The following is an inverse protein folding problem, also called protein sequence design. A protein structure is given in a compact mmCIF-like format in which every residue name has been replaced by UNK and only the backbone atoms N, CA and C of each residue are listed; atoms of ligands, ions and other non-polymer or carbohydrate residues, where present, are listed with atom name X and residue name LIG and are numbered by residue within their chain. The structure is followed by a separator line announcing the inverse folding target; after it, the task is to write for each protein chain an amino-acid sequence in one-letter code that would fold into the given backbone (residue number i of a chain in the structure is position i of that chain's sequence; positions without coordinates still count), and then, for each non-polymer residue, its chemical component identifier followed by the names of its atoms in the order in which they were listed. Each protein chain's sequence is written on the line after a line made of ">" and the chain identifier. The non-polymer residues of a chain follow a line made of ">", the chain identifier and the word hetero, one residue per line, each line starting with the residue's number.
data_IF_063789824990
#
_entry.id   IF_063789824990
#
_cell.length_a   1.000
_cell.length_b   1.000
_cell.length_c   1.000
_cell.angle_alpha   90.00
_cell.angle_beta   90.00
_cell.angle_gamma   90.00
#
_symmetry.space_group_name_H-M   'P 1'
#
loop_
_entity.id
_entity.type
_entity.pdbx_description
1 polymer ?
#
# COMPACT_ATOMS: atom_id res chain seq x y z
N UNK A 1 -59.07 28.57 41.51
CA UNK A 1 -57.86 28.89 42.13
C UNK A 1 -56.79 29.36 40.87
N UNK A 2 -55.76 30.11 41.13
CA UNK A 2 -55.41 30.53 40.10
C UNK A 2 -53.88 29.67 40.27
N UNK A 3 -53.24 28.61 39.54
CA UNK A 3 -52.17 27.95 39.49
C UNK A 3 -50.71 29.18 39.47
N UNK A 4 -49.85 29.17 40.41
CA UNK A 4 -48.45 30.36 40.48
C UNK A 4 -47.66 30.14 38.98
N UNK A 5 -47.92 31.48 38.08
CA UNK A 5 -47.02 31.47 36.88
C UNK A 5 -45.42 31.55 37.28
N UNK A 6 -45.26 30.87 38.28
CA UNK A 6 -43.64 30.60 38.34
C UNK A 6 -42.93 29.47 37.45
N UNK A 7 -43.67 28.33 37.43
CA UNK A 7 -43.73 27.17 36.59
C UNK A 7 -43.59 26.82 35.44
N UNK A 8 -43.94 28.04 34.57
CA UNK A 8 -44.48 28.32 33.01
C UNK A 8 -43.27 29.04 32.62
N UNK A 9 -42.72 29.76 33.54
CA UNK A 9 -40.69 30.09 33.07
C UNK A 9 -40.16 29.30 32.92
N UNK A 10 -40.10 28.45 33.72
CA UNK A 10 -39.10 26.98 34.38
C UNK A 10 -39.07 26.50 33.53
N UNK A 11 -40.39 25.74 32.69
CA UNK A 11 -40.72 24.74 31.45
C UNK A 11 -40.33 25.37 30.01
N UNK A 12 -40.40 26.49 30.11
CA UNK A 12 -40.13 27.28 28.64
C UNK A 12 -38.24 27.73 28.85
N UNK A 13 -37.75 27.54 29.72
CA UNK A 13 -36.12 27.36 30.15
C UNK A 13 -35.99 26.30 30.06
N UNK A 14 -36.34 25.27 30.04
CA UNK A 14 -35.81 23.74 29.79
C UNK A 14 -36.24 23.32 28.81
N UNK A 15 -36.37 23.80 27.83
CA UNK A 15 -37.09 23.33 26.23
C UNK A 15 -36.00 23.77 25.23
N UNK A 16 -35.26 24.99 26.01
CA UNK A 16 -34.14 25.95 25.09
C UNK A 16 -32.61 25.08 25.76
N UNK A 17 -32.72 23.90 25.89
CA UNK A 17 -30.94 23.32 26.85
C UNK A 17 -30.68 22.15 25.99
N UNK A 18 -31.78 21.43 24.89
CA UNK A 18 -31.44 19.97 24.24
C UNK A 18 -31.55 20.40 22.71
N UNK A 19 -30.68 21.43 22.17
CA UNK A 19 -30.23 21.48 20.84
C UNK A 19 -28.78 20.63 21.06
N UNK A 20 -29.11 19.25 20.55
CA UNK A 20 -27.96 18.34 20.90
C UNK A 20 -27.49 18.68 19.01
N UNK A 21 -26.05 19.54 18.75
CA UNK A 21 -25.68 19.67 17.29
C UNK A 21 -25.02 18.21 17.57
N UNK A 22 -26.05 17.13 16.65
CA UNK A 22 -25.20 16.08 16.34
C UNK A 22 -24.05 16.41 14.86
N UNK A 23 -22.93 16.06 15.93
CA UNK A 23 -21.51 16.72 14.78
C UNK A 23 -21.84 15.56 14.21
N UNK A 24 -22.25 16.12 12.64
CA UNK A 24 -22.18 15.76 11.11
C UNK A 24 -20.51 16.38 10.49
N UNK A 25 -20.12 14.66 10.73
CA UNK A 25 -18.65 14.50 9.83
C UNK A 25 -18.93 14.26 8.54
N UNK A 26 -18.80 15.36 8.00
CA UNK A 26 -19.17 15.60 6.62
C UNK A 26 -17.38 15.54 5.50
N UNK A 27 -17.06 14.19 5.13
CA UNK A 27 -15.91 14.62 4.33
C UNK A 27 -15.84 15.54 2.95
N UNK A 28 -17.18 15.50 2.42
CA UNK A 28 -17.39 16.58 1.49
C UNK A 28 -17.71 18.34 2.13
N UNK A 29 -17.66 18.52 3.14
CA UNK A 29 -17.54 19.37 3.26
C UNK A 29 -16.21 20.29 3.14
N UNK A 30 -16.52 21.68 2.81
CA UNK A 30 -14.96 22.36 1.84
C UNK A 30 -13.87 21.78 2.66
N UNK A 31 -12.57 22.12 1.94
CA UNK A 31 -11.45 22.20 2.91
C UNK A 31 -10.88 23.13 3.48
N UNK A 32 -10.94 23.11 5.01
CA UNK A 32 -10.67 23.94 5.60
C UNK A 32 -9.28 24.04 5.78
N UNK A 33 -8.24 25.20 5.82
CA UNK A 33 -7.13 25.13 6.82
C UNK A 33 -7.06 24.80 7.85
N UNK A 34 -5.92 23.30 7.71
CA UNK A 34 -5.61 23.20 9.34
C UNK A 34 -4.47 23.41 9.84
N UNK A 35 -4.38 24.01 10.92
CA UNK A 35 -3.43 24.27 12.22
C UNK A 35 -2.97 23.47 13.08
N UNK A 36 -1.76 22.80 13.02
CA UNK A 36 -0.71 21.85 14.00
C UNK A 36 -1.87 22.43 15.74
N UNK A 37 -1.96 21.97 16.59
CA UNK A 37 -2.23 22.46 17.99
C UNK A 37 -4.15 22.49 17.82
N UNK A 38 -4.63 22.75 17.05
CA UNK A 38 -5.89 22.95 16.91
C UNK A 38 -6.76 21.46 17.13
N UNK A 39 -7.95 21.81 18.08
CA UNK A 39 -8.67 20.42 18.45
C UNK A 39 -9.20 19.94 17.18
N UNK A 40 -9.82 20.63 15.98
CA UNK A 40 -10.50 20.32 14.98
C UNK A 40 -9.62 19.17 14.76
N UNK A 41 -10.01 18.43 14.10
CA UNK A 41 -9.13 16.99 13.49
C UNK A 41 -9.38 16.84 11.99
N UNK A 42 -8.77 16.12 11.45
CA UNK A 42 -8.60 15.87 9.85
C UNK A 42 -9.62 14.79 9.20
N UNK A 43 -10.85 15.43 8.75
CA UNK A 43 -12.00 14.43 8.68
C UNK A 43 -11.52 13.75 7.19
N UNK A 44 -11.55 12.70 6.60
CA UNK A 44 -11.05 11.46 5.28
C UNK A 44 -12.16 10.55 5.00
N UNK A 45 -12.75 10.83 3.90
CA UNK A 45 -13.81 9.86 3.67
C UNK A 45 -12.90 8.56 2.73
N UNK A 46 -13.48 7.13 3.29
CA UNK A 46 -13.03 6.13 2.55
C UNK A 46 -14.21 5.61 1.72
N UNK A 47 -14.39 5.65 0.12
CA UNK A 47 -15.10 5.09 -0.81
C UNK A 47 -14.80 3.56 -1.19
N UNK A 48 -15.12 2.33 -0.98
CA UNK A 48 -15.27 1.19 -1.36
C UNK A 48 -16.59 0.67 -2.18
N UNK A 49 -16.02 0.44 -3.23
CA UNK A 49 -16.78 -0.32 -4.21
C UNK A 49 -16.22 -1.74 -4.97
N UNK A 50 -17.45 -2.49 -3.81
CA UNK A 50 -17.17 -4.50 -4.18
C UNK A 50 -17.83 -4.16 -5.72
N UNK A 51 -17.04 -5.08 -6.32
CA UNK A 51 -17.03 -5.49 -7.96
C UNK A 51 -16.51 -4.42 -8.68
N UNK A 52 -16.28 -3.25 -8.29
CA UNK A 52 -15.40 -2.57 -9.36
C UNK A 52 -14.27 -2.24 -9.04
N UNK A 53 -13.62 -1.90 -10.25
CA UNK A 53 -12.36 -2.40 -10.73
C UNK A 53 -11.17 -1.01 -10.67
N UNK A 54 -10.51 -0.65 -10.15
CA UNK A 54 -9.45 0.57 -10.11
C UNK A 54 -9.65 1.33 -11.69
N UNK A 55 -9.83 0.75 -12.51
CA UNK A 55 -10.16 1.42 -14.09
C UNK A 55 -11.76 2.26 -14.07
N UNK A 56 -12.64 1.47 -12.74
CA UNK A 56 -14.07 2.10 -13.06
C UNK A 56 -14.43 3.63 -12.23
N UNK A 57 -13.54 3.89 -11.34
CA UNK A 57 -13.28 5.39 -10.69
C UNK A 57 -12.97 6.34 -12.02
N UNK A 58 -11.54 5.95 -12.65
CA UNK A 58 -11.22 6.76 -13.80
C UNK A 58 -10.47 7.53 -12.65
N UNK A 59 -9.40 8.58 -13.76
CA UNK A 59 -8.49 9.78 -13.11
C UNK A 59 -8.98 10.43 -11.85
N UNK A 60 -8.18 10.61 -10.93
CA UNK A 60 -8.79 11.45 -9.28
C UNK A 60 -9.51 12.51 -10.04
N UNK A 61 -8.55 13.33 -11.22
CA UNK A 61 -9.34 14.85 -11.59
C UNK A 61 -10.77 14.67 -12.46
N UNK A 62 -10.81 13.93 -13.30
CA UNK A 62 -11.80 13.47 -14.08
C UNK A 62 -13.05 12.61 -14.14
N UNK A 63 -12.41 11.45 -12.88
CA UNK A 63 -13.45 10.21 -12.64
C UNK A 63 -14.08 10.24 -11.83
N UNK A 64 -15.53 9.25 -11.47
CA UNK A 64 -15.71 9.31 -10.25
C UNK A 64 -15.37 9.79 -8.64
N UNK A 65 -15.74 10.89 -8.56
CA UNK A 65 -15.65 11.55 -7.49
C UNK A 65 -16.91 11.35 -6.35
N UNK A 66 -16.43 10.96 -4.82
CA UNK A 66 -17.54 10.66 -4.41
C UNK A 66 -18.67 12.11 -3.86
N UNK A 67 -17.72 13.37 -3.70
CA UNK A 67 -18.14 14.43 -3.22
C UNK A 67 -18.81 15.74 -4.48
N UNK A 68 -18.59 15.03 -5.49
CA UNK A 68 -19.19 15.51 -7.01
C UNK A 68 -20.48 15.93 -7.19
N UNK A 69 -21.06 16.61 -6.41
CA UNK A 69 -22.49 16.98 -6.06
C UNK A 69 -23.32 15.44 -5.10
N UNK A 70 -24.50 16.09 -4.19
CA UNK A 70 -25.46 15.17 -3.46
C UNK A 70 -26.02 13.97 -4.47
N UNK A 71 -26.27 14.45 -5.95
CA UNK A 71 -26.88 13.29 -6.46
C UNK A 71 -25.53 12.04 -7.19
N UNK A 72 -24.65 12.36 -7.30
CA UNK A 72 -23.67 11.29 -7.38
C UNK A 72 -23.33 10.44 -6.31
N UNK A 73 -23.00 11.27 -5.10
CA UNK A 73 -23.08 10.04 -4.13
C UNK A 73 -23.83 9.27 -3.95
N UNK A 74 -25.55 9.57 -3.81
CA UNK A 74 -26.77 8.84 -4.00
C UNK A 74 -26.50 7.85 -5.57
N UNK A 75 -26.12 8.25 -6.39
CA UNK A 75 -25.61 6.77 -7.90
C UNK A 75 -24.33 6.42 -7.11
N UNK A 76 -23.36 6.28 -6.50
CA UNK A 76 -22.09 5.74 -6.44
C UNK A 76 -22.65 4.68 -5.23
N UNK A 77 -23.66 5.54 -4.39
CA UNK A 77 -25.07 4.20 -3.35
C UNK A 77 -25.48 3.23 -4.29
N UNK A 78 -26.45 3.94 -5.03
CA UNK A 78 -27.24 2.88 -6.18
C UNK A 78 -26.12 1.97 -6.97
N UNK A 79 -24.99 2.21 -7.34
CA UNK A 79 -23.97 1.17 -7.49
C UNK A 79 -23.16 0.22 -6.83
N UNK A 80 -22.88 0.48 -5.39
CA UNK A 80 -22.81 -0.54 -4.20
C UNK A 80 -21.55 0.17 -3.25
N UNK A 81 -21.57 1.37 -3.90
CA UNK A 81 -20.31 1.89 -2.78
C UNK A 81 -20.92 2.32 -1.85
N UNK A 82 -19.75 1.65 -0.91
CA UNK A 82 -20.29 2.18 0.33
C UNK A 82 -19.19 3.39 1.43
N UNK A 83 -19.69 4.14 1.76
CA UNK A 83 -18.46 5.18 2.51
C UNK A 83 -17.98 4.74 3.52
N UNK A 84 -16.99 5.04 4.54
CA UNK A 84 -16.37 5.04 5.77
C UNK A 84 -16.02 6.95 6.19
N UNK A 85 -16.06 7.14 7.21
CA UNK A 85 -15.90 8.52 7.47
C UNK A 85 -15.48 8.99 8.89
N UNK A 86 -13.64 9.07 8.78
CA UNK A 86 -12.76 8.80 9.41
C UNK A 86 -12.36 10.34 10.03
N UNK A 87 -12.33 11.08 11.74
CA UNK A 87 -12.04 12.08 12.12
C UNK A 87 -10.72 11.86 12.90
N UNK A 88 -9.48 11.95 12.23
CA UNK A 88 -8.08 12.16 12.54
C UNK A 88 -7.31 13.10 13.24
N UNK A 89 -6.49 12.62 14.44
CA UNK A 89 -5.54 13.65 14.63
C UNK A 89 -4.83 14.21 13.92
N UNK A 90 -4.48 15.61 13.79
CA UNK A 90 -3.69 16.08 12.88
C UNK A 90 -2.10 15.81 13.94
N UNK A 91 -1.01 15.91 12.78
CA UNK A 91 0.24 15.51 13.43
C UNK A 91 0.52 14.38 13.79
N UNK A 92 -0.31 13.48 14.10
CA UNK A 92 -0.23 12.11 14.32
C UNK A 92 -0.44 10.85 13.61
N UNK A 93 0.45 9.54 13.59
CA UNK A 93 0.38 8.49 12.62
C UNK A 93 -1.55 7.79 13.19
N UNK A 94 -2.08 7.76 12.28
CA UNK A 94 -4.01 7.62 12.32
C UNK A 94 -3.66 6.18 11.54
N UNK A 95 -4.22 5.42 12.62
CA UNK A 95 -4.68 4.09 11.74
C UNK A 95 -6.18 4.20 11.51
N UNK A 96 -6.89 3.99 10.46
CA UNK A 96 -8.01 3.83 10.05
C UNK A 96 -7.97 2.87 9.78
N UNK A 97 -8.88 1.65 10.44
CA UNK A 97 -9.48 0.24 10.11
C UNK A 97 -10.55 0.02 9.85
N UNK A 98 -11.05 -1.31 8.92
CA UNK A 98 -12.24 -1.73 8.58
C UNK A 98 -12.24 -3.21 9.84
N UNK A 99 -13.53 -3.54 10.18
CA UNK A 99 -13.45 -4.98 10.38
C UNK A 99 -13.46 -5.77 9.40
N UNK A 100 -13.25 -7.19 9.84
CA UNK A 100 -12.86 -7.65 9.23
C UNK A 100 -14.67 -8.40 8.49
N UNK A 101 -15.38 -8.36 9.67
CA UNK A 101 -17.13 -8.79 9.42
C UNK A 101 -17.16 -7.62 7.87
N UNK A 102 -16.71 -6.35 7.85
CA UNK A 102 -17.28 -5.61 7.56
C UNK A 102 -16.94 -5.76 5.78
N UNK A 103 -15.65 -6.04 5.99
CA UNK A 103 -15.18 -6.51 4.46
C UNK A 103 -15.11 -7.48 4.14
N UNK A 104 -15.35 -8.73 4.97
CA UNK A 104 -16.51 -9.77 3.93
C UNK A 104 -18.11 -9.32 4.03
N UNK A 105 -18.54 -8.27 4.21
CA UNK A 105 -19.91 -8.06 3.88
C UNK A 105 -19.91 -6.92 2.74
N UNK A 106 -19.24 -6.03 2.88
CA UNK A 106 -18.49 -5.29 1.26
C UNK A 106 -18.33 -5.97 0.26
N UNK A 107 -17.56 -7.44 0.39
CA UNK A 107 -16.95 -8.42 -0.48
C UNK A 107 -18.55 -9.45 -1.17
N UNK A 108 -19.08 -9.61 -0.17
CA UNK A 108 -20.72 -9.99 -0.50
C UNK A 108 -21.69 -9.35 -1.08
N UNK A 109 -21.42 -8.02 -0.77
CA UNK A 109 -22.47 -6.86 -1.49
C UNK A 109 -21.90 -6.80 -2.94
N UNK A 110 -20.98 -7.51 -3.71
CA UNK A 110 -20.68 -7.26 -5.14
C UNK A 110 -22.34 -7.91 -5.97
N UNK A 111 -22.39 -7.06 -6.85
CA UNK A 111 -23.76 -7.79 -7.63
C UNK A 111 -23.21 -8.68 -8.08
N UNK A 112 -24.75 -9.78 -8.82
CA UNK A 112 -24.11 -11.00 -9.10
C UNK A 112 -23.71 -10.90 -10.39
N UNK A 113 -22.78 -11.83 -10.50
CA UNK A 113 -21.72 -11.48 -12.41
C UNK A 113 -20.73 -10.69 -11.82
N UNK A 114 -20.85 -9.75 -10.74
CA UNK A 114 -19.66 -8.62 -11.15
C UNK A 114 -18.26 -9.16 -10.28
N UNK A 115 -16.87 -9.35 -10.72
CA UNK A 115 -15.72 -9.78 -10.18
C UNK A 115 -15.90 -9.60 -8.50
N UNK A 116 -14.87 -10.68 -7.94
CA UNK A 116 -14.90 -10.39 -6.64
C UNK A 116 -14.18 -9.86 -6.18
N UNK A 117 -13.82 -8.67 -6.30
CA UNK A 117 -12.77 -7.55 -5.67
C UNK A 117 -13.28 -6.50 -5.35
N UNK A 118 -13.21 -5.80 -4.45
CA UNK A 118 -13.66 -4.53 -3.68
C UNK A 118 -11.74 -3.76 -4.16
N UNK A 119 -12.31 -2.29 -4.80
CA UNK A 119 -11.48 -1.56 -4.89
C UNK A 119 -11.71 -0.14 -3.71
N UNK A 120 -11.02 0.72 -3.69
CA UNK A 120 -11.42 1.69 -2.53
C UNK A 120 -10.67 3.13 -3.50
N UNK A 121 -10.80 4.46 -2.57
CA UNK A 121 -10.85 6.07 -2.67
C UNK A 121 -11.05 6.27 -1.46
N UNK A 122 -9.54 7.52 -1.20
CA UNK A 122 -9.93 8.26 0.06
C UNK A 122 -10.49 9.74 -0.93
N UNK A 123 -11.12 10.25 -0.10
CA UNK A 123 -11.37 11.33 -0.41
C UNK A 123 -11.45 12.34 0.37
N UNK A 124 -11.45 14.24 -0.16
CA UNK A 124 -12.03 15.04 1.46
C UNK A 124 -12.00 16.33 0.10
N UNK A 125 -13.11 17.02 0.27
CA UNK A 125 -13.97 17.82 -0.60
C UNK A 125 -13.53 17.72 -2.06
N UNK A 126 -13.00 18.32 -2.56
CA UNK A 126 -12.90 18.44 -3.83
C UNK A 126 -11.19 17.92 -4.50
N UNK A 127 -10.97 17.08 -3.21
CA UNK A 127 -9.28 16.12 -3.72
C UNK A 127 -9.34 14.60 -3.32
N UNK A 128 -9.27 13.61 -4.40
CA UNK A 128 -9.71 12.27 -3.99
C UNK A 128 -8.45 11.63 -4.36
N UNK A 129 -8.09 10.34 -3.83
CA UNK A 129 -6.45 9.64 -4.55
C UNK A 129 -7.08 8.98 -5.59
N UNK A 130 -6.04 8.04 -6.28
CA UNK A 130 -6.16 7.26 -7.05
C UNK A 130 -7.13 5.86 -6.45
N UNK A 131 -7.65 5.30 -7.22
CA UNK A 131 -8.42 4.18 -6.57
C UNK A 131 -7.14 2.98 -6.40
N UNK A 132 -7.71 2.04 -5.47
CA UNK A 132 -6.67 1.18 -5.01
C UNK A 132 -7.39 -0.07 -4.68
N UNK A 133 -7.14 -1.74 -5.61
CA UNK A 133 -7.79 -2.80 -4.10
C UNK A 133 -7.36 -3.11 -3.02
N UNK A 134 -8.41 -3.54 -2.62
CA UNK A 134 -8.73 -3.88 -1.33
C UNK A 134 -8.43 -5.05 -0.70
N UNK A 135 -9.31 -5.81 -1.58
CA UNK A 135 -9.67 -7.51 -1.77
C UNK A 135 -9.90 -7.70 -2.81
N UNK A 136 -9.27 -9.16 -3.30
CA UNK A 136 -9.27 -9.54 -4.63
C UNK A 136 -9.02 -11.11 -5.18
N UNK A 137 -10.15 -11.68 -5.32
CA UNK A 137 -10.48 -12.72 -5.65
C UNK A 137 -10.28 -13.68 -7.07
N UNK A 138 -10.13 -12.53 -7.62
CA UNK A 138 -9.96 -12.50 -9.75
C UNK A 138 -8.66 -12.11 -10.21
N UNK A 139 -7.84 -13.09 -10.34
CA UNK A 139 -6.43 -13.10 -10.67
C UNK A 139 -6.12 -12.26 -11.92
N UNK A 140 -7.13 -12.78 -12.38
CA UNK A 140 -6.82 -12.62 -14.07
C UNK A 140 -7.02 -11.05 -14.08
N UNK A 141 -8.04 -10.29 -13.34
CA UNK A 141 -7.91 -8.99 -13.58
C UNK A 141 -6.93 -8.23 -12.58
N UNK A 142 -6.55 -8.66 -11.32
CA UNK A 142 -5.92 -7.95 -10.45
C UNK A 142 -4.64 -8.38 -10.34
N UNK A 143 -4.41 -9.55 -10.94
CA UNK A 143 -2.76 -9.91 -10.72
C UNK A 143 -2.43 -10.94 -9.94
N UNK A 144 -3.62 -10.91 -9.03
CA UNK A 144 -3.42 -11.84 -7.86
C UNK A 144 -4.40 -12.08 -7.08
N UNK A 145 -4.28 -12.11 -6.18
CA UNK A 145 -5.64 -12.42 -4.35
C UNK A 145 -5.26 -12.40 -3.55
N UNK A 146 -5.84 -12.38 -2.95
CA UNK A 146 -6.09 -12.12 -0.73
C UNK A 146 -6.96 -10.85 -0.95
N UNK A 147 -6.58 -10.19 0.80
CA UNK A 147 -6.80 -9.01 1.35
C UNK A 147 -5.55 -8.40 1.99
N UNK A 148 -5.92 -7.35 1.58
CA UNK A 148 -4.86 -5.69 1.47
C UNK A 148 -4.58 -5.80 3.21
N UNK A 149 -3.57 -6.59 3.35
CA UNK A 149 -3.39 -6.07 5.10
C UNK A 149 -3.18 -4.67 5.62
N UNK A 150 -2.53 -3.46 4.88
CA UNK A 150 -2.17 -2.40 5.35
C UNK A 150 -2.10 -1.71 3.73
N UNK A 151 -2.35 -0.52 4.07
CA UNK A 151 -2.40 0.40 2.64
C UNK A 151 -1.93 2.00 3.81
N UNK A 152 -0.81 2.62 3.06
CA UNK A 152 -0.66 3.78 3.36
C UNK A 152 -1.27 5.14 3.05
N UNK A 153 -1.92 5.84 3.19
CA UNK A 153 -2.46 7.03 2.66
C UNK A 153 -1.57 8.43 3.12
N UNK A 154 -0.90 9.08 2.07
CA UNK A 154 -0.10 10.30 2.57
C UNK A 154 -1.40 11.50 2.15
N UNK A 155 -1.78 12.21 3.03
CA UNK A 155 -2.67 13.80 3.10
C UNK A 155 -1.45 14.82 3.06
N UNK A 156 -1.36 15.31 1.73
CA UNK A 156 -0.49 16.41 1.48
C UNK A 156 -0.94 17.50 1.13
N UNK A 157 -0.26 18.65 2.21
CA UNK A 157 -1.08 19.89 2.42
C UNK A 157 -0.26 21.54 2.16
N UNK A 158 -0.61 22.45 1.48
CA UNK A 158 0.19 23.41 1.43
C UNK A 158 -0.77 24.66 2.19
N UNK A 159 0.33 25.33 3.15
CA UNK A 159 -0.48 26.06 4.06
C UNK A 159 -0.93 25.71 4.82
N UNK A 160 -1.14 24.40 5.08
CA UNK A 160 -2.82 23.94 5.42
C UNK A 160 -4.21 23.45 5.13
N UNK A 161 -3.82 23.70 3.78
CA UNK A 161 -5.17 23.15 2.37
C UNK A 161 -4.56 22.09 1.74
N UNK A 162 -5.43 21.01 2.18
CA UNK A 162 -5.09 19.80 1.35
C UNK A 162 -5.02 20.04 0.01
N UNK A 163 -4.12 19.23 -0.39
CA UNK A 163 -3.70 19.42 -2.18
C UNK A 163 -3.74 18.39 -2.58
N UNK A 164 -3.33 16.64 -2.28
CA UNK A 164 -3.61 15.65 -2.66
C UNK A 164 -3.62 14.43 -1.34
N UNK A 165 -4.28 13.59 -2.05
CA UNK A 165 -4.41 11.92 -1.35
C UNK A 165 -3.65 11.10 -1.93
N UNK A 166 -2.89 10.39 -1.68
CA UNK A 166 -2.51 9.67 -2.14
C UNK A 166 -2.03 7.95 -1.46
N UNK A 167 -2.07 7.01 -1.95
CA UNK A 167 -1.80 6.03 -1.54
C UNK A 167 0.10 5.60 -1.64
N UNK A 168 0.60 5.33 -0.75
CA UNK A 168 1.84 5.28 -0.54
C UNK A 168 2.89 3.48 -0.25
N UNK A 169 3.45 3.96 -0.57
CA UNK A 169 4.55 2.72 -0.66
C UNK A 169 4.06 1.02 -0.51
N UNK A 170 3.73 1.12 -2.12
CA UNK A 170 2.66 0.13 -2.89
C UNK A 170 3.81 -0.92 -3.53
N UNK A 171 4.70 -1.75 -2.99
CA UNK A 171 5.68 -2.73 -3.77
C UNK A 171 5.17 -4.37 -3.12
N UNK A 172 5.62 -5.04 -4.32
CA UNK A 172 4.78 -6.57 -3.73
C UNK A 172 6.55 -7.17 -2.97
N UNK A 173 7.22 -6.49 -2.27
CA UNK A 173 8.31 -6.78 -1.83
C UNK A 173 8.20 -7.82 -0.91
N UNK A 174 7.12 -7.28 0.25
CA UNK A 174 7.02 -8.34 1.29
C UNK A 174 6.31 -9.29 0.98
N UNK A 175 5.81 -9.40 -0.28
CA UNK A 175 4.79 -10.73 -0.35
C UNK A 175 5.31 -11.79 -1.74
N UNK A 176 7.05 -11.89 -1.77
CA UNK A 176 7.58 -12.49 -2.98
C UNK A 176 7.83 -12.03 -3.63
N UNK A 177 7.28 -10.64 -4.05
CA UNK A 177 7.55 -9.47 -5.51
C UNK A 177 6.63 -9.28 -6.14
N UNK A 178 6.83 -8.71 -7.76
CA UNK A 178 5.36 -8.21 -8.53
C UNK A 178 4.82 -9.76 -9.16
N UNK A 179 5.53 -10.61 -9.33
CA UNK A 179 5.25 -11.86 -9.78
C UNK A 179 4.46 -13.07 -8.48
N UNK A 180 4.31 -12.62 -7.23
CA UNK A 180 3.65 -13.10 -6.74
C UNK A 180 2.49 -13.53 -6.86
N UNK A 181 1.90 -14.42 -6.76
CA UNK A 181 0.22 -14.40 -6.74
C UNK A 181 -0.56 -13.38 -5.69
N UNK A 182 0.22 -12.88 -4.68
CA UNK A 182 -0.22 -12.22 -3.50
C UNK A 182 -0.25 -11.01 -3.66
N UNK A 183 0.35 -10.79 -4.92
CA UNK A 183 0.98 -8.93 -5.64
C UNK A 183 -0.33 -8.32 -6.49
N UNK A 184 -1.44 -7.74 -5.46
CA UNK A 184 -2.28 -7.30 -6.78
C UNK A 184 -1.99 -5.93 -7.33
N UNK A 185 -2.32 -5.90 -8.46
CA UNK A 185 -1.86 -4.73 -9.83
C UNK A 185 -0.66 -4.25 -9.38
N UNK A 186 0.68 -4.97 -9.03
CA UNK A 186 1.65 -4.84 -9.16
C UNK A 186 2.24 -3.79 -7.96
N UNK A 187 0.88 -3.56 -7.18
CA UNK A 187 1.18 -2.37 -5.49
C UNK A 187 0.68 -3.08 -4.72
N UNK A 188 -0.17 -3.60 -4.51
CA UNK A 188 -0.28 -4.07 -3.37
C UNK A 188 -0.13 -5.15 -2.82
N UNK A 189 -0.03 -5.24 -1.41
CA UNK A 189 0.62 -7.08 -1.23
C UNK A 189 -0.63 -7.26 -0.29
N UNK A 190 -0.77 -8.51 -0.29
CA UNK A 190 -1.85 -9.17 0.49
C UNK A 190 -1.75 -10.66 0.92
N UNK A 191 -2.69 -10.61 2.25
CA UNK A 191 -2.79 -11.98 3.02
C UNK A 191 -3.37 -12.95 2.20
N UNK A 192 -3.02 -14.30 2.17
CA UNK A 192 -4.06 -15.37 1.41
C UNK A 192 -5.13 -15.75 1.92
N UNK A 193 -6.08 -15.90 1.15
CA UNK A 193 -7.51 -15.55 2.14
C UNK A 193 -7.65 -17.05 3.02
N UNK A 194 -6.93 -18.25 2.65
CA UNK A 194 -7.28 -18.92 3.52
C UNK A 194 -6.41 -18.74 4.99
N UNK A 195 -5.45 -17.71 5.28
CA UNK A 195 -5.35 -17.19 6.67
C UNK A 195 -6.02 -16.21 7.22
N UNK A 196 -7.68 -15.98 6.77
CA UNK A 196 -8.90 -15.38 7.30
C UNK A 196 -10.05 -15.93 7.09
N UNK A 197 -9.55 -17.33 6.69
CA UNK A 197 -11.33 -18.23 6.93
C UNK A 197 -10.78 -18.72 8.27
N UNK A 198 -12.17 -18.97 8.86
CA UNK A 198 -12.31 -20.11 10.25
C UNK A 198 -12.29 -21.34 9.49
N UNK A 199 -10.80 -22.06 9.69
CA UNK A 199 -10.75 -22.97 9.48
C UNK A 199 -12.11 -24.20 10.53
N UNK A 200 -13.22 -24.59 10.34
CA UNK A 200 -13.90 -24.90 10.71
C UNK A 200 -13.82 -26.59 10.68
N UNK A 201 -12.70 -26.80 11.64
CA UNK A 201 -12.79 -28.65 11.45
C UNK A 201 -10.94 -29.08 10.97
N UNK A 202 -10.65 -29.49 11.95
CA UNK A 202 -9.09 -30.64 11.65
C UNK A 202 -8.36 -30.68 11.02
N UNK A 203 -7.33 -29.90 11.16
CA UNK A 203 -5.92 -29.46 10.62
C UNK A 203 -5.31 -29.34 12.02
N UNK A 204 -4.50 -30.91 12.88
CA UNK A 204 -3.82 -30.26 13.13
C UNK A 204 -2.18 -29.91 12.56
N UNK A 205 -1.96 -28.99 13.38
CA UNK A 205 -0.55 -28.96 13.45
C UNK A 205 -0.07 -27.29 12.75
N UNK A 206 -0.74 -26.94 12.54
CA UNK A 206 0.21 -25.32 11.42
C UNK A 206 -0.03 -23.96 12.58
N UNK A 207 0.23 -24.52 13.54
CA UNK A 207 0.91 -22.47 14.73
C UNK A 207 1.03 -21.94 14.18
N UNK A 208 0.57 -21.01 13.46
CA UNK A 208 0.71 -19.79 13.06
C UNK A 208 0.94 -19.13 14.20
N UNK A 209 2.12 -19.56 14.97
CA UNK A 209 3.07 -18.72 15.40
C UNK A 209 3.41 -17.23 15.45
N UNK A 210 2.45 -16.16 15.02
CA UNK A 210 3.01 -15.02 15.31
C UNK A 210 4.26 -14.69 15.53
N UNK A 211 5.75 -14.41 15.54
CA UNK A 211 6.64 -14.26 16.74
C UNK A 211 6.10 -12.48 17.21
N UNK A 212 6.06 -12.64 17.97
CA UNK A 212 5.69 -11.75 18.69
C UNK A 212 6.94 -11.32 19.31
N UNK A 213 7.59 -10.48 18.63
CA UNK A 213 9.39 -10.22 19.48
C UNK A 213 8.70 -10.08 20.76
N UNK A 214 9.40 -10.84 21.54
CA UNK A 214 9.91 -10.87 23.20
C UNK A 214 10.64 -9.86 23.36
N UNK A 215 10.22 -8.65 24.00
CA UNK A 215 11.56 -7.29 24.70
C UNK A 215 12.36 -8.09 25.11
N UNK A 216 13.64 -8.47 24.35
CA UNK A 216 14.80 -8.29 24.94
C UNK A 216 15.06 -7.39 26.33
N UNK A 217 16.22 -8.29 27.33
CA UNK A 217 16.22 -7.25 28.87
C UNK A 217 17.43 -6.34 28.15
N UNK A 218 16.60 -4.91 28.57
CA UNK A 218 17.18 -3.42 28.34
C UNK A 218 18.43 -3.95 29.46
N UNK A 219 19.57 -3.59 28.70
CA UNK A 219 20.98 -3.22 29.48
C UNK A 219 20.83 -2.38 29.97
N UNK A 220 21.19 -2.35 31.66
CA UNK A 220 21.64 -1.74 32.65
C UNK A 220 22.70 -0.34 32.10
N UNK A 221 21.96 0.71 32.61
CA UNK A 221 22.89 1.96 31.86
C UNK A 221 24.56 2.34 32.33
N UNK A 222 25.48 2.06 31.12
CA UNK A 222 26.52 2.23 31.47
C UNK A 222 26.78 3.94 31.71
N UNK A 223 27.80 4.79 32.35
CA UNK A 223 27.94 6.18 32.71
C UNK A 223 28.53 6.60 31.79
N UNK A 224 28.06 8.02 31.76
CA UNK A 224 27.51 9.13 30.97
C UNK A 224 29.31 9.47 30.47
N UNK A 225 29.58 9.28 28.93
CA UNK A 225 30.53 9.64 28.13
C UNK A 225 30.22 11.30 28.23
N UNK A 226 31.64 11.87 27.90
CA UNK A 226 31.44 13.80 28.47
C UNK A 226 30.99 14.12 26.88
N UNK A 227 30.34 15.43 27.16
CA UNK A 227 29.48 16.04 25.69
C UNK A 227 30.72 16.25 24.92
N UNK A 228 30.40 16.38 23.43
CA UNK A 228 31.45 16.29 22.28
C UNK A 228 31.43 18.27 22.31
N UNK A 229 32.08 18.83 22.65
CA UNK A 229 32.74 20.55 22.29
C UNK A 229 31.71 20.99 20.89
N UNK A 230 30.71 21.79 20.86
CA UNK A 230 30.57 22.88 20.04
C UNK A 230 31.28 23.35 18.77
N UNK A 231 31.14 22.51 17.66
CA UNK A 231 31.81 22.87 16.17
C UNK A 231 31.19 24.10 16.08
N UNK A 232 31.92 25.14 15.40
CA UNK A 232 31.62 26.61 15.43
C UNK A 232 30.83 26.79 14.32
N UNK A 233 30.07 28.11 14.26
CA UNK A 233 29.09 27.90 13.37
C UNK A 233 29.57 28.88 12.16
N UNK A 234 28.88 28.43 10.64
CA UNK A 234 29.52 28.53 9.57
C UNK A 234 29.17 30.09 9.12
N UNK A 235 29.95 30.80 8.36
CA UNK A 235 30.13 32.19 8.55
C UNK A 235 29.28 32.58 7.68
N UNK A 236 28.35 33.84 7.49
CA UNK A 236 27.20 34.56 6.41
C UNK A 236 28.02 34.60 5.15
N UNK A 237 26.87 34.34 3.81
CA UNK A 237 27.26 33.93 2.62
C UNK A 237 27.01 35.79 2.40
N UNK A 238 27.67 35.76 1.05
CA UNK A 238 27.49 37.50 0.64
C UNK A 238 26.35 37.64 -0.25
N UNK A 239 25.85 38.66 -0.15
CA UNK A 239 24.67 39.02 -0.94
C UNK A 239 25.31 39.53 -2.45
N UNK A 240 24.00 39.10 -2.96
CA UNK A 240 24.16 39.61 -4.38
C UNK A 240 23.96 40.75 -4.72
N UNK A 241 24.71 41.09 -5.65
CA UNK A 241 24.48 42.90 -6.23
C UNK A 241 23.15 43.07 -6.85
N UNK A 242 22.97 44.04 -7.20
CA UNK A 242 21.78 44.43 -8.10
C UNK A 242 22.35 44.98 -9.60
N UNK A 243 21.41 44.00 -10.43
CA UNK A 243 21.50 44.13 -12.13
C UNK A 243 20.57 44.72 -12.21
N UNK A 244 21.33 46.03 -13.09
CA UNK A 244 20.94 46.99 -13.79
C UNK A 244 20.19 46.51 -14.57
N UNK A 245 19.12 47.40 -15.34
CA UNK A 245 18.46 47.70 -16.08
C UNK A 245 19.37 48.20 -17.99
N UNK A 246 18.56 46.91 -18.80
CA UNK A 246 18.80 47.35 -20.31
C UNK A 246 18.51 46.29 -21.14
N UNK A 247 17.14 47.90 -21.59
CA UNK A 247 17.13 47.51 -23.69
C UNK A 247 16.18 46.34 -24.08
N UNK A 248 15.07 47.11 -24.60
CA UNK A 248 14.65 46.17 -25.82
C UNK A 248 15.28 46.03 -27.13
N UNK A 249 14.42 44.78 -27.21
CA UNK A 249 15.21 44.39 -28.96
C UNK A 249 13.53 43.42 -29.50
N UNK A 250 13.56 44.51 -30.38
CA UNK A 250 11.83 44.39 -31.24
C UNK A 250 12.66 42.88 -32.30
N UNK A 251 11.73 41.80 -32.07
CA UNK A 251 12.37 40.90 -33.39
C UNK A 251 11.47 39.93 -33.68
N UNK A 252 10.19 40.35 -34.74
CA UNK A 252 9.51 39.24 -35.43
C UNK A 252 9.83 38.42 -36.03
N UNK A 253 9.56 37.04 -35.53
CA UNK A 253 9.43 35.73 -36.77
C UNK A 253 8.83 34.39 -36.42
N UNK A 254 7.98 34.65 -37.27
CA UNK A 254 7.51 33.00 -38.25
C UNK A 254 6.59 31.94 -37.30
N UNK A 255 5.70 31.39 -37.41
CA UNK A 255 4.99 30.45 -38.31
C UNK A 255 5.93 29.20 -38.60
N UNK A 256 6.03 28.37 -37.71
CA UNK A 256 4.92 26.92 -38.05
C UNK A 256 4.87 26.41 -36.62
N UNK A 257 3.41 25.62 -36.67
CA UNK A 257 2.75 25.04 -37.25
C UNK A 257 2.79 22.98 -37.67
N UNK A 258 2.73 22.51 -36.18
CA UNK A 258 2.38 21.22 -36.77
C UNK A 258 1.23 20.48 -35.74
N UNK A 259 1.07 19.54 -35.92
CA UNK A 259 -0.41 18.68 -35.46
C UNK A 259 0.30 16.99 -34.75
N UNK A 260 -0.15 16.93 -33.48
CA UNK A 260 -0.57 15.30 -33.52
C UNK A 260 0.09 14.43 -31.92
N UNK A 261 -0.29 13.49 -32.09
CA UNK A 261 0.69 12.59 -31.30
C UNK A 261 0.21 12.35 -29.72
N UNK A 262 -0.68 11.51 -30.20
CA UNK A 262 -1.26 10.90 -28.77
C UNK A 262 -0.08 9.92 -28.58
N UNK A 263 0.50 9.48 -27.34
CA UNK A 263 1.31 8.23 -27.28
C UNK A 263 0.24 6.87 -26.66
N UNK A 264 0.59 5.98 -27.55
CA UNK A 264 -0.11 4.75 -27.35
C UNK A 264 0.38 4.08 -25.76
N UNK A 265 -0.47 3.55 -25.08
CA UNK A 265 -0.22 2.51 -23.72
C UNK A 265 0.78 1.39 -24.85
N UNK A 266 2.25 1.13 -23.76
CA UNK A 266 3.04 0.06 -24.95
C UNK A 266 2.39 -0.95 -23.71
N UNK A 267 2.20 -2.10 -24.33
CA UNK A 267 2.01 -3.69 -23.97
C UNK A 267 2.97 -3.93 -23.66
N UNK A 268 2.99 -4.53 -22.41
CA UNK A 268 4.43 -5.30 -21.71
C UNK A 268 4.87 -6.69 -22.63
N UNK A 269 5.53 -7.02 -23.62
CA UNK A 269 5.27 -8.13 -24.00
C UNK A 269 6.14 -9.28 -22.60
N UNK A 270 5.72 -10.31 -22.44
CA UNK A 270 5.96 -11.25 -21.45
C UNK A 270 7.14 -12.22 -22.31
N UNK A 271 8.45 -11.62 -21.31
CA UNK A 271 9.53 -12.92 -21.37
C UNK A 271 9.55 -14.42 -20.90
N UNK A 272 9.73 -15.23 -21.29
CA UNK A 272 9.81 -16.46 -20.94
C UNK A 272 10.50 -16.74 -20.08
N UNK A 273 10.68 -16.78 -18.53
CA UNK A 273 11.22 -17.42 -17.66
C UNK A 273 10.36 -17.40 -16.37
N UNK A 274 9.84 -18.79 -16.39
CA UNK A 274 8.69 -18.79 -15.69
C UNK A 274 9.64 -19.81 -14.54
N UNK A 275 9.58 -18.58 -13.34
CA UNK A 275 9.47 -18.87 -11.75
C UNK A 275 8.57 -19.92 -11.46
N UNK A 276 8.55 -21.71 -11.20
CA UNK A 276 8.17 -22.10 -10.02
C UNK A 276 6.48 -21.66 -10.18
N UNK A 277 5.36 -21.91 -10.93
CA UNK A 277 4.49 -21.49 -10.59
C UNK A 277 3.67 -22.25 -9.53
N UNK A 278 3.44 -21.42 -8.22
CA UNK A 278 2.36 -21.90 -7.45
C UNK A 278 1.47 -22.02 -8.19
N UNK A 279 0.62 -23.24 -8.44
CA UNK A 279 -0.27 -23.61 -8.68
C UNK A 279 -1.54 -22.93 -8.12
N UNK A 280 -2.07 -21.53 -8.36
CA UNK A 280 -2.96 -20.87 -7.68
C UNK A 280 -4.04 -22.02 -8.01
N UNK A 281 -5.48 -22.24 -6.00
CA UNK A 281 -6.20 -23.12 -6.57
C UNK A 281 -7.07 -22.01 -7.31
N UNK A 282 -7.96 -22.72 -7.87
CA UNK A 282 -9.70 -21.54 -8.38
C UNK A 282 -9.98 -22.32 -7.41
N UNK A 283 -10.09 -22.90 -6.25
CA UNK A 283 -10.76 -22.78 -4.81
C UNK A 283 -10.67 -21.42 -4.12
N UNK A 284 -9.34 -21.12 -4.34
CA UNK A 284 -9.25 -19.79 -3.64
C UNK A 284 -10.64 -18.48 -3.58
N UNK A 285 -10.78 -18.23 -4.83
CA UNK A 285 -11.95 -17.31 -4.80
C UNK A 285 -13.36 -17.96 -4.57
N UNK A 286 -13.50 -19.10 -4.33
CA UNK A 286 -14.67 -19.21 -3.91
C UNK A 286 -14.61 -19.75 -2.38
N UNK A 287 -13.50 -19.61 -1.92
CA UNK A 287 -13.27 -19.99 -0.72
C UNK A 287 -14.06 -18.17 0.01
N UNK A 288 -12.97 -17.17 -0.42
CA UNK A 288 -13.56 -16.00 -0.37
C UNK A 288 -14.94 -15.83 -0.52
N UNK A 289 -15.94 -16.38 -1.61
CA UNK A 289 -17.52 -16.24 -1.26
C UNK A 289 -17.90 -17.01 -0.61
N UNK A 290 -17.64 -18.06 -0.17
CA UNK A 290 -17.75 -19.10 0.80
C UNK A 290 -17.68 -18.99 2.23
N UNK A 291 -16.53 -17.76 2.73
CA UNK A 291 -16.68 -17.24 3.68
C UNK A 291 -17.19 -15.73 4.08
N UNK A 292 -17.62 -15.24 3.00
CA UNK A 292 -18.46 -14.53 3.04
C UNK A 292 -20.32 -15.04 3.42
N UNK A 293 -20.60 -15.71 3.08
CA UNK A 293 -21.95 -16.24 2.64
C UNK A 293 -22.47 -17.11 4.10
N UNK A 294 -21.52 -17.89 5.12
CA UNK A 294 -21.41 -18.71 6.36
C UNK A 294 -22.02 -17.80 7.27
N UNK A 295 -22.48 -17.88 7.77
CA UNK A 295 -23.24 -16.99 9.05
C UNK A 295 -22.69 -17.90 10.15
N UNK A 296 -22.30 -18.88 9.80
CA UNK A 296 -22.09 -20.19 11.13
C UNK A 296 -21.60 -19.99 12.19
N UNK A 297 -21.93 -19.05 13.18
CA UNK A 297 -21.61 -19.38 14.86
C UNK A 297 -20.28 -19.73 15.54
N UNK A 298 -19.23 -20.22 14.90
CA UNK A 298 -18.55 -20.87 15.86
C UNK A 298 -16.97 -19.89 15.56
N UNK A 299 -17.51 -18.89 14.59
CA UNK A 299 -15.90 -18.17 14.52
C UNK A 299 -15.59 -16.73 15.51
N UNK A 300 -14.55 -16.65 16.29
CA UNK A 300 -14.27 -15.68 16.92
C UNK A 300 -13.75 -14.83 15.86
N UNK A 301 -14.43 -13.37 14.96
CA UNK A 301 -14.09 -13.07 13.96
C UNK A 301 -12.79 -11.91 14.80
N UNK A 302 -13.02 -11.63 15.88
CA UNK A 302 -12.04 -10.55 16.53
C UNK A 302 -10.42 -10.97 16.60
N UNK A 303 -10.12 -12.37 16.44
CA UNK A 303 -8.71 -12.53 16.25
C UNK A 303 -8.38 -12.28 15.14
N UNK A 304 -9.20 -12.08 13.93
CA UNK A 304 -8.55 -11.71 12.65
C UNK A 304 -9.00 -10.32 12.14
N UNK A 305 -8.17 -9.90 13.22
CA UNK A 305 -7.78 -8.28 12.83
C UNK A 305 -6.96 -7.27 11.89
N UNK A 306 -5.82 -8.78 11.56
CA UNK A 306 -4.61 -8.34 10.69
C UNK A 306 -5.46 -8.99 8.79
N UNK A 307 -6.62 -9.39 9.20
CA UNK A 307 -7.33 -9.70 7.62
C UNK A 307 -8.19 -8.30 7.25
N UNK A 308 -8.44 -7.40 8.11
CA UNK A 308 -9.05 -6.49 7.69
C UNK A 308 -7.98 -5.46 7.50
N UNK A 309 -8.49 -4.35 6.10
CA UNK A 309 -7.78 -3.27 5.17
C UNK A 309 -7.25 -2.17 6.66
N UNK A 310 -6.44 -2.04 7.14
CA UNK A 310 -5.76 -0.58 7.58
C UNK A 310 -5.11 0.33 6.99
N UNK A 311 -5.50 1.50 7.12
CA UNK A 311 -4.73 2.63 5.86
C UNK A 311 -4.45 3.08 7.24
N UNK A 312 -2.50 3.71 7.38
CA UNK A 312 -1.85 4.26 8.02
C UNK A 312 -1.95 5.90 7.46
N UNK A 313 -2.83 6.61 8.30
CA UNK A 313 -2.50 8.21 7.63
C UNK A 313 -1.89 8.79 8.06
N UNK A 314 -1.07 9.73 7.11
CA UNK A 314 0.01 10.58 7.39
C UNK A 314 -0.05 11.56 6.47
N UNK A 315 0.18 13.04 7.39
CA UNK A 315 0.74 14.32 6.69
C UNK A 315 1.57 14.35 6.77
N UNK A 316 2.01 15.79 5.17
CA UNK A 316 3.52 16.03 4.38
C UNK A 316 2.64 17.64 4.52
N UNK A 317 4.10 18.35 4.40
CA UNK A 317 3.76 19.40 4.15
C UNK A 317 3.87 20.27 5.47
N UNK A 318 2.84 21.66 4.98
CA UNK A 318 2.80 22.97 5.91
C UNK A 318 1.55 23.12 6.23
N UNK A 319 1.48 23.27 7.47
CA UNK A 319 0.10 23.59 8.59
C UNK A 319 -0.07 25.54 7.88
N UNK A 320 -1.36 25.76 8.36
CA UNK A 320 -1.63 26.84 8.36
C UNK A 320 -1.33 28.23 9.12
N UNK A 321 -0.17 28.15 9.88
CA UNK A 321 0.53 28.50 10.59
C UNK A 321 1.97 28.42 10.35
N UNK A 322 2.19 27.93 9.08
CA UNK A 322 3.56 27.74 8.43
C UNK A 322 4.23 27.10 9.38
N UNK A 323 4.31 25.78 9.87
CA UNK A 323 4.66 24.37 10.94
C UNK A 323 4.96 23.65 9.39
N UNK A 324 5.78 22.51 9.97
CA UNK A 324 5.67 21.47 9.16
C UNK A 324 4.96 20.15 10.27
N UNK A 325 4.60 19.71 9.22
CA UNK A 325 4.13 18.08 9.78
C UNK A 325 5.17 17.04 9.80
N UNK A 326 5.10 16.68 10.63
CA UNK A 326 6.26 15.25 11.28
C UNK A 326 6.03 14.15 10.59
N UNK A 327 4.70 13.79 10.22
CA UNK A 327 4.49 12.28 10.43
C UNK A 327 4.91 11.58 8.86
N UNK A 328 4.70 12.91 7.92
CA UNK A 328 5.19 12.16 6.56
C UNK A 328 6.29 11.47 6.35
N UNK A 329 7.96 12.75 7.01
CA UNK A 329 8.88 12.23 7.22
C UNK A 329 9.64 10.83 8.28
N UNK A 330 8.57 11.13 9.23
CA UNK A 330 8.17 9.42 9.88
C UNK A 330 8.14 7.91 9.11
N UNK A 331 7.27 8.02 8.59
CA UNK A 331 7.03 7.39 7.23
C UNK A 331 7.63 7.45 6.34
N UNK A 332 8.14 8.13 5.63
CA UNK A 332 9.45 7.59 4.67
C UNK A 332 10.21 7.16 5.67
N UNK A 333 10.83 7.56 6.19
CA UNK A 333 11.95 6.90 7.39
C UNK A 333 11.55 5.91 7.51
N UNK A 334 10.49 5.29 8.16
CA UNK A 334 10.05 3.48 8.66
C UNK A 334 9.66 2.82 6.99
N UNK A 335 9.88 3.72 6.30
CA UNK A 335 9.95 2.75 4.62
C UNK A 335 11.35 2.44 4.37
N UNK A 336 11.76 3.44 4.28
CA UNK A 336 13.21 3.70 3.97
C UNK A 336 14.27 2.05 4.73
N UNK A 337 13.87 2.34 6.38
CA UNK A 337 14.37 1.75 7.19
C UNK A 337 13.09 -0.34 7.46
N UNK A 338 12.35 -0.24 6.06
CA UNK A 338 11.96 -1.38 6.19
C UNK A 338 13.15 -2.74 5.56
N UNK A 339 14.02 -3.21 6.92
CA UNK A 339 14.63 -4.06 6.43
C UNK A 339 14.14 -5.05 5.87
N UNK A 340 12.70 -5.25 4.98
CA UNK A 340 12.80 -6.26 4.26
C UNK A 340 12.92 -5.94 2.85
N UNK A 341 12.99 -4.50 2.43
CA UNK A 341 13.89 -4.07 1.34
C UNK A 341 14.93 -4.31 1.36
N UNK A 342 16.02 -4.18 2.18
CA UNK A 342 17.39 -4.57 2.24
C UNK A 342 17.50 -6.21 2.49
N UNK A 343 16.84 -6.86 3.44
CA UNK A 343 16.82 -8.35 3.39
C UNK A 343 17.06 -9.01 1.68
N UNK A 344 15.25 -8.52 1.27
CA UNK A 344 15.01 -9.01 -0.23
C UNK A 344 15.69 -8.26 -1.08
N UNK A 345 16.32 -7.26 -1.05
CA UNK A 345 18.13 -7.46 -1.91
C UNK A 345 18.66 -7.47 -1.95
N UNK A 346 19.37 -8.02 -0.25
CA UNK A 346 20.24 -8.95 0.11
C UNK A 346 19.96 -9.98 -0.23
N UNK A 347 18.93 -10.68 -0.21
CA UNK A 347 18.15 -12.39 -0.71
C UNK A 347 18.70 -12.82 -2.41
N UNK A 348 18.05 -11.46 -3.07
CA UNK A 348 18.33 -11.52 -4.62
C UNK A 348 19.41 -11.25 -4.85
N UNK A 349 20.57 -10.54 -4.29
CA UNK A 349 22.27 -10.76 -4.71
C UNK A 349 22.68 -11.96 -4.31
N UNK A 350 22.26 -12.63 -3.06
CA UNK A 350 22.64 -13.72 -2.63
C UNK A 350 22.41 -15.12 -3.37
N UNK A 351 20.66 -15.02 -4.26
CA UNK A 351 20.46 -16.10 -5.13
C UNK A 351 20.88 -15.47 -6.33
N UNK A 352 21.42 -14.59 -6.77
CA UNK A 352 22.03 -14.39 -8.06
C UNK A 352 23.71 -15.14 -7.99
N UNK A 353 23.92 -14.61 -7.06
CA UNK A 353 25.63 -14.82 -6.36
C UNK A 353 25.20 -16.72 -6.71
N UNK A 354 24.42 -17.16 -5.52
CA UNK A 354 24.15 -18.89 -5.42
C UNK A 354 24.08 -18.93 -7.33
N UNK A 355 23.40 -18.59 -8.09
CA UNK A 355 22.98 -19.05 -9.44
C UNK A 355 24.56 -19.14 -10.18
N UNK A 356 25.02 -18.01 -10.13
CA UNK A 356 26.84 -17.53 -10.99
C UNK A 356 27.52 -18.68 -10.07
N UNK A 357 27.44 -19.15 -8.93
CA UNK A 357 28.35 -19.96 -8.43
C UNK A 357 28.02 -21.46 -8.98
N UNK A 358 26.51 -21.68 -8.89
CA UNK A 358 26.05 -22.98 -9.20
C UNK A 358 26.57 -23.37 -10.76
N UNK A 359 26.53 -22.40 -11.55
CA UNK A 359 26.86 -22.33 -13.15
C UNK A 359 28.34 -22.28 -13.35
N UNK A 360 29.10 -21.83 -12.24
CA UNK A 360 30.82 -21.82 -12.65
C UNK A 360 31.04 -23.01 -12.07
N UNK A 361 30.66 -23.72 -10.98
CA UNK A 361 31.04 -25.49 -10.27
C UNK A 361 30.45 -26.17 -12.02
N UNK A 362 29.50 -25.94 -12.20
CA UNK A 362 28.74 -27.42 -13.12
C UNK A 362 29.70 -27.21 -14.25
N UNK A 363 30.60 -25.81 -15.24
CA UNK A 363 31.60 -25.54 -15.90
C UNK A 363 32.70 -26.41 -15.33
N UNK A 364 33.01 -26.55 -14.25
CA UNK A 364 34.42 -27.01 -13.30
C UNK A 364 34.62 -28.38 -14.34
N UNK A 365 33.29 -28.85 -13.10
CA UNK A 365 32.71 -30.27 -13.37
C UNK A 365 32.77 -30.91 -14.68
N UNK A 366 32.23 -30.04 -15.34
CA UNK A 366 32.22 -30.88 -17.29
C UNK A 366 33.16 -30.63 -17.51
N UNK A 367 34.24 -29.57 -17.19
CA UNK A 367 35.98 -29.92 -17.22
C UNK A 367 36.64 -30.94 -16.88
N UNK A 368 36.40 -31.28 -16.09
CA UNK A 368 37.05 -32.30 -15.22
C UNK A 368 36.43 -33.81 -15.46
N UNK A 369 35.41 -33.63 -16.10
CA UNK A 369 34.94 -35.41 -16.41
C UNK A 369 35.49 -35.23 -18.00
N UNK A 370 35.33 -34.55 -18.68
CA UNK A 370 36.43 -34.72 -20.15
C UNK A 370 37.79 -34.71 -19.65
N UNK A 371 38.45 -33.67 -18.94
CA UNK A 371 40.21 -34.46 -18.63
C UNK A 371 39.89 -35.92 -17.99
N UNK A 372 39.36 -36.00 -17.09
CA UNK A 372 39.34 -37.92 -17.13
C UNK A 372 38.90 -38.81 -17.45
N UNK A 373 38.15 -38.34 -18.99
CA UNK A 373 38.11 -39.22 -20.13
C UNK A 373 39.25 -39.16 -20.93
N UNK A 374 39.73 -37.99 -21.18
CA UNK A 374 40.77 -38.10 -22.18
C UNK A 374 41.74 -38.86 -21.56
N UNK A 375 42.32 -38.98 -19.77
CA UNK A 375 43.56 -39.91 -19.62
C UNK A 375 42.73 -41.15 -19.88
N UNK A 376 41.55 -41.50 -19.42
CA UNK A 376 41.02 -42.51 -19.81
C UNK A 376 41.66 -42.94 -21.13
N UNK A 377 41.08 -42.71 -22.29
CA UNK A 377 41.99 -42.83 -23.73
C UNK A 377 43.20 -42.96 -23.71
N UNK A 378 43.43 -41.98 -23.09
CA UNK A 378 45.13 -42.12 -23.31
C UNK A 378 45.98 -43.45 -22.65
N UNK A 379 45.18 -43.89 -21.46
CA UNK A 379 45.87 -45.11 -21.19
C UNK A 379 45.46 -46.58 -21.79
N UNK A 380 44.15 -46.23 -22.24
CA UNK A 380 43.56 -47.75 -22.95
C UNK A 380 44.49 -47.68 -24.54
N UNK A 381 44.31 -46.55 -24.97
CA UNK A 381 45.33 -46.67 -26.29
C UNK A 381 46.22 -47.29 -26.52
N UNK A 382 47.57 -47.35 -25.32
CA UNK A 382 48.89 -47.55 -25.44
C UNK A 382 48.65 -49.36 -25.07
N UNK A 383 47.73 -50.08 -24.46
CA UNK A 383 47.22 -51.53 -24.32
C UNK A 383 47.71 -52.38 -25.57
N UNK A 384 47.55 -51.45 -27.24
CA UNK A 384 47.54 -51.99 -28.40
C UNK A 384 48.70 -52.05 -29.24
N UNK A 385 49.65 -50.63 -29.02
CA UNK A 385 50.90 -50.47 -29.74
C UNK A 385 51.44 -51.32 -29.03
N UNK A 386 51.93 -52.20 -27.71
CA UNK A 386 52.64 -53.24 -27.71
C UNK A 386 53.13 -54.75 -27.60
N UNK A 387 52.16 -54.89 -28.54
CA UNK A 387 51.79 -56.71 -29.32
C UNK A 387 52.36 -57.19 -30.75
N UNK A 388 53.50 -56.06 -31.06
CA UNK A 388 53.54 -56.55 -32.65
C UNK A 388 55.64 -55.91 -32.19
N UNK A 389 56.36 -57.28 -32.13
CA UNK A 389 57.17 -57.75 -32.41
C UNK A 389 57.99 -58.76 -32.07
N UNK A 390 57.66 -59.59 -32.09
CA UNK A 390 58.29 -60.80 -31.65
C UNK A 390 58.24 -62.45 -31.74
N UNK A 391 58.29 -62.52 -33.42
CA UNK A 391 58.39 -63.57 -34.19
C UNK A 391 59.54 -63.42 -35.56
N UNK A 392 60.87 -64.28 -35.33
CA UNK A 392 61.54 -64.49 -36.06
C UNK A 392 62.42 -65.49 -35.51
#
# INVERSE_FOLDING_TARGET
>A
MPLPGRWALLLLALSRLTAVVAIVYDPCSPIEAIKKGSSRGFLVGLAFWPGGTEADWGDPVNGLHPCNGTQLQANLTQLGVHFATYNARIDRLTVLKTTFPEELTLTARARAGAPLLVSAVAFRGAVRSEARYVVSGEPTITGGTGFVATLSLMARFDMGVLKYLQFYNLTCNDCGGWRSGRCISGTSCTLPAYNCTCSGGAGTGATAASPSPTPSPSPSPAAASPAPAESPAPSPSPSPAPGSDGAAGNGTRRLMGEAGGAAPAAAVAASPGAAPRETEDPRSGRRLAQAAATESGACNYTQFSYCAATVNLAYDGLDAGGAAFSTGSQVRKLNSYSLVALFARGKSLFFDFKDKYDNTMTDYWGKFQVAQQDVANAYSGNAEAGRVTGSA
#
